data_IF_696725591070
#
_entry.id   IF_696725591070
#
_cell.length_a   1.000
_cell.length_b   1.000
_cell.length_c   1.000
_cell.angle_alpha   90.00
_cell.angle_beta   90.00
_cell.angle_gamma   90.00
#
_symmetry.space_group_name_H-M   'P 1'
#
loop_
_entity.id
_entity.type
_entity.pdbx_description
1 polymer ?
#
# COMPACT_ATOMS: atom_id res chain seq x y z
N UNK A 1 18.34 34.50 -35.95
CA UNK A 1 17.25 34.34 -35.42
C UNK A 1 16.85 32.83 -36.15
N UNK A 2 17.15 31.69 -35.26
CA UNK A 2 16.58 30.62 -35.74
C UNK A 2 15.28 30.16 -36.17
N UNK A 3 14.78 29.49 -37.45
CA UNK A 3 13.23 29.23 -37.59
C UNK A 3 12.83 28.05 -36.60
N UNK A 4 11.88 28.30 -35.81
CA UNK A 4 11.13 27.23 -35.59
C UNK A 4 10.46 26.88 -36.60
N UNK A 5 10.84 25.64 -36.72
CA UNK A 5 10.37 24.27 -37.67
C UNK A 5 8.84 23.66 -37.08
N UNK A 6 7.82 24.08 -37.85
CA UNK A 6 6.54 23.13 -38.06
C UNK A 6 7.10 21.78 -37.67
N UNK A 7 6.93 20.97 -36.88
CA UNK A 7 6.79 19.35 -36.75
C UNK A 7 5.94 18.82 -38.22
N UNK A 8 5.88 18.22 -39.04
CA UNK A 8 4.44 17.29 -40.29
C UNK A 8 3.86 17.12 -39.39
N UNK A 9 2.79 16.97 -39.44
CA UNK A 9 1.35 16.60 -38.75
C UNK A 9 1.37 15.54 -38.85
N UNK A 10 1.96 14.04 -39.31
CA UNK A 10 1.88 13.01 -38.83
C UNK A 10 3.44 12.69 -37.88
N UNK A 11 3.94 13.48 -37.37
CA UNK A 11 4.63 13.17 -36.41
C UNK A 11 4.24 13.47 -35.08
N UNK A 12 3.03 15.06 -35.28
CA UNK A 12 2.77 15.16 -34.00
C UNK A 12 1.51 14.04 -33.80
N UNK A 13 0.58 13.36 -34.91
CA UNK A 13 -0.13 12.31 -34.51
C UNK A 13 0.20 11.05 -33.92
N UNK A 14 1.89 10.97 -34.27
CA UNK A 14 2.87 9.45 -33.71
C UNK A 14 2.83 9.60 -32.53
N UNK A 15 3.58 10.90 -32.04
CA UNK A 15 3.94 11.51 -30.69
C UNK A 15 2.56 11.34 -30.28
N UNK A 16 1.72 11.55 -30.20
CA UNK A 16 0.28 11.42 -29.45
C UNK A 16 -0.10 10.39 -29.54
N UNK A 17 -0.05 9.51 -30.75
CA UNK A 17 -0.46 8.16 -30.44
C UNK A 17 0.39 7.56 -28.83
N UNK A 18 1.97 7.57 -29.06
CA UNK A 18 2.61 6.84 -28.50
C UNK A 18 2.35 7.75 -26.97
N UNK A 19 2.03 8.94 -26.79
CA UNK A 19 2.17 8.92 -25.29
C UNK A 19 0.37 8.69 -24.73
N UNK A 20 -0.86 8.45 -25.72
CA UNK A 20 -1.69 8.08 -25.13
C UNK A 20 -1.65 5.82 -24.63
N UNK A 21 -0.93 5.75 -25.76
CA UNK A 21 -0.06 4.04 -25.18
C UNK A 21 0.39 4.15 -23.96
N UNK A 22 1.34 5.65 -23.85
CA UNK A 22 2.18 4.96 -22.60
C UNK A 22 1.35 5.30 -21.27
N UNK A 23 -0.23 6.17 -21.52
CA UNK A 23 -0.86 6.55 -20.41
C UNK A 23 -1.66 5.10 -19.35
N UNK A 24 -1.89 4.18 -20.32
CA UNK A 24 -2.56 3.31 -19.73
C UNK A 24 -1.97 2.21 -18.73
N UNK A 25 -2.24 2.79 -17.80
CA UNK A 25 -2.36 2.25 -16.34
C UNK A 25 -2.84 0.54 -16.63
N UNK A 26 -2.58 -0.85 -16.76
CA UNK A 26 -3.22 -2.11 -16.94
C UNK A 26 -3.32 -2.48 -15.57
N UNK A 27 -4.44 -2.50 -14.54
CA UNK A 27 -4.51 -2.99 -13.58
C UNK A 27 -4.27 -4.69 -13.72
N UNK A 28 -2.90 -4.61 -12.66
CA UNK A 28 -2.73 -5.64 -12.10
C UNK A 28 -3.58 -7.20 -12.19
N UNK A 29 -3.99 -7.75 -12.66
CA UNK A 29 -4.58 -8.83 -12.81
C UNK A 29 -4.31 -9.96 -11.26
N UNK A 30 -5.35 -9.91 -10.51
CA UNK A 30 -4.74 -10.36 -9.27
C UNK A 30 -5.84 -11.79 -8.97
N UNK A 31 -5.87 -12.92 -9.20
CA UNK A 31 -6.39 -14.08 -9.01
C UNK A 31 -5.73 -15.29 -8.64
N UNK A 32 -6.63 -16.82 -7.85
CA UNK A 32 -6.40 -17.74 -7.85
C UNK A 32 -6.64 -18.77 -8.38
N UNK A 33 -6.07 -20.40 -8.14
CA UNK A 33 -6.38 -21.34 -8.11
C UNK A 33 -6.57 -22.42 -6.92
N UNK A 34 -6.53 -23.75 -7.39
CA UNK A 34 -6.20 -24.98 -6.02
C UNK A 34 -4.99 -24.73 -5.82
N UNK A 35 -3.64 -24.05 -6.56
CA UNK A 35 -2.68 -24.04 -6.31
C UNK A 35 -1.85 -22.74 -5.80
N UNK A 36 -2.01 -21.52 -6.46
CA UNK A 36 -1.01 -20.63 -6.24
C UNK A 36 -2.35 -19.10 -6.20
N UNK A 37 -1.70 -18.34 -6.09
CA UNK A 37 -2.10 -16.74 -6.43
C UNK A 37 -1.54 -16.35 -8.01
N UNK A 38 -2.39 -15.93 -8.61
CA UNK A 38 -2.07 -16.01 -9.91
C UNK A 38 -1.90 -14.03 -10.22
N UNK A 39 -1.03 -13.97 -10.54
CA UNK A 39 -0.32 -12.81 -11.14
C UNK A 39 -0.34 -12.47 -12.40
N UNK A 40 -1.08 -11.47 -12.94
CA UNK A 40 -0.96 -11.19 -14.85
C UNK A 40 -0.78 -12.49 -15.51
N UNK A 41 -1.75 -13.71 -14.94
CA UNK A 41 -1.57 -14.79 -15.67
C UNK A 41 -0.20 -15.90 -15.30
N UNK A 42 0.91 -15.29 -14.08
CA UNK A 42 1.88 -16.18 -13.82
C UNK A 42 1.16 -16.48 -12.51
N UNK A 43 1.32 -18.02 -12.18
CA UNK A 43 0.95 -18.18 -10.91
C UNK A 43 2.60 -17.99 -10.34
N UNK A 44 2.51 -18.12 -9.04
CA UNK A 44 3.63 -17.45 -8.23
C UNK A 44 3.22 -17.91 -6.86
N UNK A 45 4.04 -18.71 -5.81
CA UNK A 45 4.82 -18.87 -4.71
C UNK A 45 5.66 -17.52 -4.00
N UNK A 46 4.39 -16.88 -2.81
CA UNK A 46 4.77 -15.33 -2.79
C UNK A 46 5.58 -15.58 -1.30
N UNK A 47 7.06 -15.36 -1.20
CA UNK A 47 7.50 -15.00 0.33
C UNK A 47 7.09 -13.84 0.98
N UNK A 48 7.16 -13.28 1.65
CA UNK A 48 6.13 -12.51 2.71
C UNK A 48 7.04 -12.14 3.89
N UNK A 49 7.12 -11.33 4.50
CA UNK A 49 7.50 -10.57 5.85
C UNK A 49 6.61 -9.00 6.12
N UNK A 50 6.74 -8.94 7.32
CA UNK A 50 5.91 -7.84 7.99
C UNK A 50 6.68 -7.21 8.27
N UNK A 51 6.22 -5.28 8.44
CA UNK A 51 6.85 -4.24 8.44
C UNK A 51 5.76 -3.86 8.77
N UNK A 52 5.01 -3.02 9.55
CA UNK A 52 4.20 -2.38 10.59
C UNK A 52 4.93 -0.94 10.16
N UNK A 53 4.15 0.32 9.29
CA UNK A 53 4.56 1.00 9.20
C UNK A 53 4.41 2.13 10.44
N UNK A 54 3.75 2.08 11.45
CA UNK A 54 4.23 3.05 12.37
C UNK A 54 5.45 3.03 13.43
N UNK A 55 5.50 1.74 13.63
CA UNK A 55 6.87 0.66 13.96
C UNK A 55 8.10 1.21 13.58
N UNK A 56 7.89 2.31 12.29
CA UNK A 56 9.53 2.86 11.69
C UNK A 56 9.08 4.09 11.48
N UNK A 57 10.20 5.17 10.76
CA UNK A 57 10.01 6.63 10.47
C UNK A 57 9.69 6.32 8.90
N UNK A 58 8.74 7.40 8.55
CA UNK A 58 8.88 7.28 6.69
C UNK A 58 10.58 7.45 6.20
N UNK A 59 11.48 8.06 6.78
CA UNK A 59 12.92 8.05 6.12
C UNK A 59 13.48 6.82 6.33
N UNK A 60 12.79 5.71 7.39
CA UNK A 60 13.54 4.18 7.03
C UNK A 60 12.88 3.57 6.22
N UNK A 61 11.72 3.70 5.77
CA UNK A 61 10.71 2.38 5.04
C UNK A 61 11.49 2.67 3.24
N UNK A 62 11.98 3.53 2.49
CA UNK A 62 12.43 3.16 1.65
C UNK A 62 13.71 1.93 1.85
N UNK A 63 14.77 2.22 2.87
CA UNK A 63 15.91 1.30 3.44
C UNK A 63 15.44 0.09 3.76
N UNK A 64 14.07 0.14 4.57
CA UNK A 64 13.79 -1.17 4.71
C UNK A 64 12.78 -2.27 3.69
N UNK A 65 12.65 -1.47 3.07
CA UNK A 65 11.81 -2.42 1.94
C UNK A 65 13.06 -2.45 0.46
N UNK A 66 14.12 -2.17 0.27
CA UNK A 66 15.42 -2.31 -0.56
C UNK A 66 15.97 -3.53 0.51
N UNK A 67 16.14 -3.55 1.63
CA UNK A 67 16.61 -4.73 2.53
C UNK A 67 15.35 -6.13 2.34
N UNK A 68 14.02 -5.76 2.52
CA UNK A 68 13.24 -6.92 2.26
C UNK A 68 13.51 -7.54 0.89
N UNK A 69 13.37 -6.55 0.10
CA UNK A 69 13.81 -6.85 -1.35
C UNK A 69 14.85 -8.04 -1.51
N UNK A 70 16.12 -7.35 -1.09
CA UNK A 70 17.56 -8.02 -1.40
C UNK A 70 17.43 -9.27 -0.44
N UNK A 71 16.78 -9.56 0.93
CA UNK A 71 16.43 -10.51 1.60
C UNK A 71 15.36 -11.53 0.68
N UNK A 72 15.25 -11.15 -0.24
CA UNK A 72 14.35 -12.28 -1.37
C UNK A 72 12.63 -12.57 -0.65
N UNK A 73 12.35 -11.00 -0.19
CA UNK A 73 10.86 -10.94 -0.11
C UNK A 73 9.92 -10.58 -1.81
N UNK A 74 9.43 -11.34 -2.13
CA UNK A 74 8.08 -10.55 -3.16
C UNK A 74 7.18 -9.49 -2.48
N UNK A 75 6.47 -9.57 -1.57
CA UNK A 75 6.07 -8.87 -0.21
C UNK A 75 6.27 -8.46 0.69
N UNK A 76 5.67 -7.39 1.34
CA UNK A 76 5.41 -7.16 2.82
C UNK A 76 4.32 -7.03 2.98
N UNK A 77 3.74 -7.22 4.42
CA UNK A 77 2.75 -7.31 4.50
C UNK A 77 2.41 -6.43 6.07
N UNK A 78 1.63 -5.40 6.42
CA UNK A 78 1.10 -4.36 7.14
C UNK A 78 -0.04 -4.77 8.11
N UNK A 79 -0.51 -4.43 8.60
CA UNK A 79 -1.46 -4.31 9.48
C UNK A 79 -2.12 -2.56 9.58
N UNK A 80 -3.24 -2.64 9.46
CA UNK A 80 -4.07 -0.92 9.35
C UNK A 80 -4.06 -0.65 11.31
N UNK A 81 -3.54 0.58 11.55
CA UNK A 81 -3.79 0.86 12.80
C UNK A 81 -4.61 1.63 12.60
N UNK A 82 -6.07 1.35 13.22
CA UNK A 82 -7.59 2.20 12.79
C UNK A 82 -7.26 3.42 14.00
N UNK A 83 -7.11 3.03 15.42
CA UNK A 83 -6.73 3.77 16.95
C UNK A 83 -5.91 5.10 16.55
N UNK A 84 -4.72 4.90 15.83
CA UNK A 84 -3.80 5.57 15.17
C UNK A 84 -4.29 6.25 14.05
N UNK A 85 -5.22 6.02 13.10
CA UNK A 85 -5.92 6.67 11.91
C UNK A 85 -7.12 7.58 12.37
N UNK A 86 -7.51 7.17 13.44
CA UNK A 86 -8.75 8.20 13.52
C UNK A 86 -9.15 8.12 15.26
N UNK A 87 -8.07 8.73 15.53
CA UNK A 87 -8.31 8.92 17.11
C UNK A 87 -9.04 9.48 17.61
N UNK A 88 -9.90 10.63 16.85
CA UNK A 88 -11.19 11.28 17.41
C UNK A 88 -11.94 10.80 16.39
N UNK A 89 -13.20 10.42 16.36
CA UNK A 89 -13.82 9.49 15.63
C UNK A 89 -14.64 10.85 14.82
N UNK A 90 -14.21 10.70 13.21
CA UNK A 90 -14.56 11.27 12.18
C UNK A 90 -13.06 12.18 11.90
N UNK A 91 -12.69 12.34 12.89
CA UNK A 91 -11.24 13.13 12.16
C UNK A 91 -9.68 12.14 12.34
N UNK A 92 -9.45 12.28 10.96
CA UNK A 92 -8.77 11.15 10.12
C UNK A 92 -7.17 11.46 10.15
N UNK A 93 -6.12 10.93 10.64
CA UNK A 93 -4.35 11.01 10.39
C UNK A 93 -4.19 9.75 9.73
N UNK A 94 -3.39 10.26 8.49
CA UNK A 94 -2.66 9.73 7.44
C UNK A 94 -1.38 10.74 7.37
N UNK A 95 -0.99 11.13 8.37
CA UNK A 95 0.71 12.05 7.85
C UNK A 95 1.50 11.54 9.01
N UNK A 96 2.90 12.30 8.61
CA UNK A 96 4.36 11.37 9.26
C UNK A 96 4.41 9.72 9.36
N UNK A 97 4.56 9.25 10.29
CA UNK A 97 4.55 7.88 10.72
C UNK A 97 3.05 6.75 10.08
N UNK A 98 1.94 7.53 10.08
CA UNK A 98 0.46 7.11 9.75
C UNK A 98 0.62 7.06 8.28
N UNK A 99 1.08 7.84 7.50
CA UNK A 99 1.39 7.89 6.11
C UNK A 99 1.13 6.12 5.70
N UNK A 100 0.35 5.51 5.78
CA UNK A 100 -0.45 4.39 4.89
C UNK A 100 0.34 4.58 3.17
N UNK A 101 -0.22 5.46 2.54
CA UNK A 101 -0.15 5.55 0.89
C UNK A 101 1.45 5.98 1.00
N UNK A 102 2.26 6.78 1.59
CA UNK A 102 3.52 6.68 1.33
C UNK A 102 4.21 5.24 1.78
N UNK A 103 4.07 4.76 2.67
CA UNK A 103 4.29 2.97 3.37
C UNK A 103 4.14 2.74 1.89
N UNK A 104 2.84 2.78 1.35
CA UNK A 104 2.48 1.55 0.19
C UNK A 104 3.23 2.00 -1.53
N UNK A 105 3.37 3.40 -1.25
CA UNK A 105 4.29 3.44 -2.65
C UNK A 105 5.14 3.30 -2.58
N UNK A 106 6.55 3.12 -0.89
CA UNK A 106 7.77 2.92 -0.62
C UNK A 106 8.15 1.37 -1.34
N UNK A 107 7.20 0.79 -1.04
CA UNK A 107 6.82 -0.83 -1.25
C UNK A 107 6.81 -1.08 -2.71
N UNK A 108 5.73 -0.35 -3.63
CA UNK A 108 6.10 -0.49 -4.83
C UNK A 108 6.83 0.19 -5.23
N UNK A 109 8.10 1.34 -4.83
CA UNK A 109 9.11 1.87 -5.44
C UNK A 109 10.46 0.81 -5.33
N UNK A 110 10.18 -0.31 -4.39
CA UNK A 110 11.45 -1.27 -4.23
C UNK A 110 10.70 -2.37 -5.46
N UNK A 111 9.59 -2.45 -6.20
CA UNK A 111 8.83 -3.51 -6.57
C UNK A 111 8.79 -4.80 -5.99
N UNK A 112 7.80 -4.16 -4.79
CA UNK A 112 7.22 -5.29 -3.78
C UNK A 112 5.94 -5.54 -3.57
N UNK A 113 5.19 -6.72 -3.48
CA UNK A 113 3.59 -6.34 -3.33
C UNK A 113 3.33 -5.96 -2.25
N UNK A 114 2.12 -5.62 -1.94
CA UNK A 114 1.53 -5.34 -0.57
C UNK A 114 0.37 -6.53 -0.16
N UNK A 115 0.44 -7.05 0.94
CA UNK A 115 -0.95 -7.67 1.68
C UNK A 115 -1.23 -6.64 2.61
N UNK A 116 -2.08 -6.16 2.78
CA UNK A 116 -2.55 -5.03 3.72
C UNK A 116 -3.85 -5.77 4.41
N UNK A 117 -3.82 -5.80 5.81
CA UNK A 117 -4.41 -6.58 6.52
C UNK A 117 -5.07 -5.82 7.89
N UNK A 118 -6.11 -5.20 7.48
CA UNK A 118 -6.96 -3.76 7.35
C UNK A 118 -7.41 -3.74 8.80
N UNK A 119 -7.60 -4.78 9.69
CA UNK A 119 -8.12 -4.87 11.12
C UNK A 119 -10.08 -4.66 10.94
N UNK A 120 -10.68 -4.20 11.94
CA UNK A 120 -10.17 -3.28 12.77
C UNK A 120 -9.18 -3.32 14.00
N UNK A 121 -9.58 -4.49 14.39
CA UNK A 121 -8.66 -5.22 15.16
C UNK A 121 -7.93 -5.87 14.86
N UNK A 122 -6.71 -5.83 15.03
CA UNK A 122 -5.01 -6.61 14.61
C UNK A 122 -4.01 -7.54 15.53
N UNK A 123 -5.02 -7.21 17.15
CA UNK A 123 -4.05 -7.64 18.30
C UNK A 123 -2.76 -6.90 17.99
N UNK A 124 -1.94 -7.24 16.85
CA UNK A 124 -0.32 -7.01 16.77
C UNK A 124 0.42 -6.52 17.95
N UNK A 125 0.49 -7.15 19.11
CA UNK A 125 0.70 -6.29 20.56
C UNK A 125 0.67 -4.73 20.50
N UNK A 126 -0.06 -4.34 20.46
CA UNK A 126 -1.13 -2.98 19.69
C UNK A 126 -1.67 -2.30 20.55
N UNK A 127 -1.72 -1.30 21.16
CA UNK A 127 -2.93 -0.72 22.37
C UNK A 127 -3.98 -1.05 21.79
N UNK A 128 -4.84 -1.44 22.77
CA UNK A 128 -6.10 -2.52 22.36
C UNK A 128 -6.35 -3.26 21.42
N UNK A 129 -5.21 -3.73 20.77
CA UNK A 129 -5.67 -4.14 19.46
C UNK A 129 -5.59 -3.35 18.27
N UNK A 130 -5.51 -1.89 18.52
CA UNK A 130 -6.12 -1.18 17.52
C UNK A 130 -7.40 -0.65 17.87
N UNK A 131 -8.54 -0.88 18.39
CA UNK A 131 -9.54 -0.47 18.54
C UNK A 131 -9.35 0.91 19.70
N UNK A 132 -10.30 2.11 19.42
CA UNK A 132 -10.26 3.02 20.11
C UNK A 132 -11.63 2.51 21.20
N UNK A 133 -11.30 3.06 22.04
CA UNK A 133 -12.33 3.03 23.65
C UNK A 133 -13.78 3.51 22.62
N UNK A 134 -13.60 4.88 21.87
CA UNK A 134 -14.93 4.79 21.60
C UNK A 134 -15.95 3.91 20.15
N UNK A 135 -14.89 2.82 19.72
CA UNK A 135 -15.10 1.50 18.98
C UNK A 135 -15.92 0.79 20.29
N UNK A 136 -15.08 0.60 21.37
CA UNK A 136 -15.40 -0.57 21.98
C UNK A 136 -16.78 -0.07 22.56
N UNK A 137 -16.86 0.84 22.83
CA UNK A 137 -18.13 1.49 23.92
C UNK A 137 -19.63 1.07 23.19
N UNK A 138 -19.66 0.54 22.03
CA UNK A 138 -21.02 0.26 21.29
C UNK A 138 -20.38 -1.25 21.37
N UNK A 139 -20.21 -1.70 21.42
CA UNK A 139 -20.10 -3.39 21.76
C UNK A 139 -21.32 -3.66 22.98
N UNK A 140 -22.17 -4.26 22.88
CA UNK A 140 -22.92 -4.44 23.93
C UNK A 140 -22.69 -5.21 24.58
N UNK A 141 -21.57 -5.64 25.17
CA UNK A 141 -20.86 -6.60 25.92
C UNK A 141 -19.66 -5.79 26.65
N UNK A 142 -19.43 -4.20 26.23
CA UNK A 142 -18.06 -3.43 27.00
C UNK A 142 -18.95 -3.38 28.62
N UNK A 143 -20.45 -2.68 28.57
CA UNK A 143 -21.43 -2.53 29.83
C UNK A 143 -21.32 -3.67 31.06
N UNK A 144 -20.98 -4.72 30.47
CA UNK A 144 -20.61 -6.48 31.22
C UNK A 144 -19.12 -6.20 31.76
N UNK A 145 -18.62 -5.93 31.23
CA UNK A 145 -17.28 -5.71 31.60
C UNK A 145 -16.13 -4.59 32.58
N UNK A 146 -17.17 -3.86 32.59
CA UNK A 146 -16.67 -2.83 33.09
C UNK A 146 -17.46 -2.34 34.78
#
# INVERSE_FOLDING_TARGET
>A
MAAVGRLPGAAAALLLALLCLAGTSAATNVTYDHRALVIDGVRRVLVSGSIHYPRSTPDMWPGLMQKAKDGGLDMVETYVFWDAHEPVRGQYDFEGRNDLVRFVKAAADAGLYVHLRIGPYVCAEWNYGSDTPQTLQHFPLYEKLS
#
